data_IF_045255842111
#
_entry.id   IF_045255842111
#
_cell.length_a   1.000
_cell.length_b   1.000
_cell.length_c   1.000
_cell.angle_alpha   90.00
_cell.angle_beta   90.00
_cell.angle_gamma   90.00
#
_symmetry.space_group_name_H-M   'P 1'
#
loop_
_entity.id
_entity.type
_entity.pdbx_description
1 polymer ?
#
# COMPACT_ATOMS: atom_id res chain seq x y z
N UNK A 1 9.17 -7.32 -11.71
CA UNK A 1 8.77 -6.56 -10.27
C UNK A 1 8.39 -5.19 -10.76
N UNK A 2 7.04 -5.32 -10.53
CA UNK A 2 6.44 -3.79 -10.05
C UNK A 2 7.29 -2.60 -9.64
N UNK A 3 6.82 -1.05 -10.12
CA UNK A 3 7.68 -0.52 -9.19
C UNK A 3 6.96 0.19 -7.66
N UNK A 4 5.72 -0.47 -7.74
CA UNK A 4 5.36 -0.87 -6.03
C UNK A 4 6.37 -2.10 -5.33
N UNK A 5 6.71 -3.17 -5.62
CA UNK A 5 7.11 -3.71 -5.39
C UNK A 5 8.34 -3.60 -4.92
N UNK A 6 9.26 -2.86 -5.88
CA UNK A 6 10.41 -2.36 -5.29
C UNK A 6 10.20 -1.34 -4.42
N UNK A 7 9.42 -0.49 -4.89
CA UNK A 7 8.90 0.53 -3.61
C UNK A 7 9.05 0.01 -2.41
N UNK A 8 8.14 -1.02 -1.75
CA UNK A 8 8.21 -1.68 -1.06
C UNK A 8 9.51 -2.62 -0.52
N UNK A 9 10.21 -3.06 -1.35
CA UNK A 9 11.01 -4.07 -0.92
C UNK A 9 12.21 -3.22 -0.09
N UNK A 10 12.48 -2.12 -1.01
CA UNK A 10 13.49 -0.86 -0.31
C UNK A 10 13.30 -0.34 0.56
N UNK A 11 12.18 0.10 0.87
CA UNK A 11 11.58 0.95 1.91
C UNK A 11 12.08 -0.33 3.00
N UNK A 12 11.36 -1.52 2.91
CA UNK A 12 11.45 -2.95 3.67
C UNK A 12 13.00 -2.34 4.58
N UNK A 13 14.10 -2.87 3.16
CA UNK A 13 15.44 -2.87 3.48
C UNK A 13 16.29 -1.80 4.25
N UNK A 14 15.34 -0.72 4.28
CA UNK A 14 16.05 0.79 4.97
C UNK A 14 15.82 0.85 6.23
N UNK A 15 14.41 0.05 6.54
CA UNK A 15 14.25 -0.32 7.68
C UNK A 15 14.29 -1.16 8.70
N UNK A 16 15.68 -1.90 7.97
CA UNK A 16 16.20 -3.41 8.37
C UNK A 16 15.74 -4.28 9.00
N UNK A 17 13.89 -4.39 8.19
CA UNK A 17 13.19 -5.27 8.47
C UNK A 17 13.45 -6.74 7.43
N UNK A 18 13.13 -8.18 7.93
CA UNK A 18 13.22 -9.40 7.14
C UNK A 18 11.64 -9.52 6.45
N UNK A 19 11.45 -10.17 5.29
CA UNK A 19 10.02 -10.40 4.70
C UNK A 19 9.46 -10.60 5.95
N UNK A 20 9.83 -11.52 6.52
CA UNK A 20 9.07 -12.52 7.45
C UNK A 20 8.59 -11.24 8.83
N UNK A 21 9.03 -10.74 9.38
CA UNK A 21 9.21 -9.53 10.41
C UNK A 21 7.39 -8.45 9.86
N UNK A 22 7.96 -7.71 8.12
CA UNK A 22 6.93 -7.35 7.98
C UNK A 22 6.02 -7.71 7.74
N UNK A 23 5.60 -9.49 7.45
CA UNK A 23 4.53 -9.64 7.17
C UNK A 23 4.03 -10.01 8.46
N UNK A 24 4.75 -10.27 9.36
CA UNK A 24 4.17 -10.48 10.88
C UNK A 24 3.52 -9.43 11.46
N UNK A 25 4.14 -7.71 11.22
CA UNK A 25 3.62 -6.21 11.56
C UNK A 25 2.23 -6.25 10.38
N UNK A 26 2.20 -6.74 9.38
CA UNK A 26 1.09 -6.66 8.74
C UNK A 26 0.11 -7.03 8.75
N UNK A 27 0.41 -8.83 9.39
CA UNK A 27 -0.54 -9.72 9.59
C UNK A 27 -0.80 -10.35 8.86
N UNK A 28 -0.06 -10.28 7.46
CA UNK A 28 -0.14 -11.15 6.51
C UNK A 28 0.96 -12.53 6.81
N UNK A 29 0.76 -13.24 5.16
CA UNK A 29 2.15 -14.62 5.40
C UNK A 29 3.12 -13.66 4.64
N UNK A 30 4.69 -14.59 5.11
CA UNK A 30 5.69 -14.29 4.55
C UNK A 30 5.68 -14.30 3.34
N UNK A 31 5.29 -15.22 2.67
CA UNK A 31 4.71 -15.56 1.02
C UNK A 31 4.16 -14.37 0.28
N UNK A 32 2.88 -13.72 0.79
CA UNK A 32 1.83 -12.92 0.24
C UNK A 32 3.27 -11.48 0.25
N UNK A 33 3.99 -11.18 1.18
CA UNK A 33 4.77 -10.50 1.41
C UNK A 33 6.01 -10.43 -0.01
N UNK A 34 6.42 -11.55 0.03
CA UNK A 34 7.22 -12.08 -1.35
C UNK A 34 6.28 -11.45 -2.62
N UNK A 35 5.37 -11.84 -2.89
CA UNK A 35 4.28 -11.67 -3.63
C UNK A 35 4.15 -10.39 -3.81
N UNK A 36 3.94 -9.50 -3.16
CA UNK A 36 3.98 -7.98 -3.08
C UNK A 36 5.22 -7.34 -4.17
N UNK A 37 6.06 -7.52 -3.13
CA UNK A 37 7.78 -7.27 -3.60
C UNK A 37 7.82 -7.47 -4.52
N UNK A 38 7.84 -8.76 -5.16
CA UNK A 38 7.77 -9.79 -6.91
C UNK A 38 6.86 -8.81 -7.94
N UNK A 39 5.69 -7.90 -7.24
CA UNK A 39 4.83 -6.90 -8.15
C UNK A 39 3.96 -8.32 -8.89
N UNK A 40 3.96 -9.49 -7.62
CA UNK A 40 2.39 -10.34 -8.29
C UNK A 40 1.15 -10.63 -7.66
N UNK A 41 1.28 -9.21 -6.54
CA UNK A 41 -0.36 -8.73 -5.98
C UNK A 41 0.08 -7.29 -5.55
N UNK A 42 -0.80 -7.06 -5.54
CA UNK A 42 -1.48 -5.48 -5.43
C UNK A 42 -2.12 -5.83 -4.17
N UNK A 43 -1.54 -5.40 -3.24
CA UNK A 43 -2.28 -5.35 -1.72
C UNK A 43 -3.78 -4.14 -1.80
N UNK A 44 -4.74 -5.11 -0.68
CA UNK A 44 -6.04 -3.80 -0.42
C UNK A 44 -5.52 -2.83 0.43
N UNK A 45 -6.40 -2.04 -0.32
CA UNK A 45 -5.70 -0.27 0.70
C UNK A 45 -5.37 -0.45 1.84
N UNK A 46 -6.65 -1.21 2.73
CA UNK A 46 -5.74 -0.96 4.33
C UNK A 46 -4.69 -2.07 4.68
N UNK A 47 -4.44 -2.49 3.90
CA UNK A 47 -2.68 -3.48 3.57
C UNK A 47 -1.37 -2.18 3.25
N UNK A 48 -2.00 -1.78 2.56
CA UNK A 48 -1.43 -0.35 1.96
C UNK A 48 -1.04 1.03 2.81
N UNK A 49 -2.25 1.09 3.86
CA UNK A 49 -2.06 2.10 4.84
C UNK A 49 -1.43 1.09 5.90
N UNK A 50 -1.28 -0.21 6.00
CA UNK A 50 -0.75 -0.66 7.13
C UNK A 50 1.14 -0.48 6.85
N UNK A 51 1.30 -0.60 5.38
CA UNK A 51 2.58 -0.48 4.81
C UNK A 51 2.63 1.22 5.16
N UNK A 52 2.17 2.14 4.38
CA UNK A 52 2.50 3.55 5.00
C UNK A 52 2.86 3.76 6.21
N UNK A 53 2.18 3.18 7.55
CA UNK A 53 2.39 3.15 8.55
C UNK A 53 4.06 2.75 9.20
N UNK A 54 3.85 1.33 8.86
CA UNK A 54 4.58 0.53 9.35
C UNK A 54 6.24 0.93 8.89
N UNK A 55 6.04 1.31 7.43
CA UNK A 55 7.46 1.32 6.69
C UNK A 55 7.73 3.15 6.48
N UNK A 56 7.04 3.87 7.41
CA UNK A 56 6.87 5.36 7.33
C UNK A 56 6.68 5.97 6.27
N UNK A 57 5.95 5.51 5.11
CA UNK A 57 6.06 6.06 3.69
C UNK A 57 5.45 7.16 3.62
N UNK A 58 5.63 7.95 2.07
CA UNK A 58 4.78 8.72 1.60
C UNK A 58 3.46 7.74 1.03
N UNK A 59 2.29 8.36 1.86
CA UNK A 59 1.04 7.47 1.36
C UNK A 59 0.47 8.05 -0.23
N UNK A 60 0.66 9.57 -0.67
CA UNK A 60 0.29 9.59 -1.83
C UNK A 60 1.01 9.20 -2.94
N UNK A 61 2.48 8.54 -2.67
CA UNK A 61 3.28 7.78 -3.38
C UNK A 61 3.12 6.32 -3.70
N UNK A 62 2.90 5.88 -2.38
CA UNK A 62 2.61 4.31 -2.17
C UNK A 62 0.97 4.25 -2.97
N UNK A 63 0.47 4.42 -2.47
CA UNK A 63 -1.25 4.79 -3.36
C UNK A 63 -0.91 5.07 -4.92
N UNK A 64 0.15 5.76 -5.50
CA UNK A 64 0.51 6.04 -6.90
C UNK A 64 0.68 5.02 -7.38
N UNK A 65 2.04 4.62 -7.10
CA UNK A 65 2.81 3.25 -7.31
C UNK A 65 1.78 2.00 -7.14
N UNK A 66 0.87 2.09 -6.45
CA UNK A 66 0.24 0.85 -6.38
C UNK A 66 -1.18 1.12 -7.58
N UNK A 67 -1.22 1.66 -8.41
CA UNK A 67 -2.58 2.07 -9.27
C UNK A 67 -3.80 2.26 -8.49
N UNK A 68 -3.78 3.05 -7.46
CA UNK A 68 -5.00 2.79 -6.56
C UNK A 68 -5.29 4.08 -5.98
N UNK A 69 -6.28 4.85 -5.54
CA UNK A 69 -6.82 5.42 -4.73
C UNK A 69 -7.39 5.01 -3.10
N UNK A 70 -6.89 6.14 -2.16
CA UNK A 70 -7.50 5.80 -0.95
C UNK A 70 -9.33 5.88 -0.82
N UNK A 71 -10.05 4.94 -0.54
CA UNK A 71 -11.50 4.74 -0.11
C UNK A 71 -12.07 5.87 0.09
N UNK A 72 -11.76 6.72 0.90
CA UNK A 72 -11.91 8.17 1.32
C UNK A 72 -11.40 9.04 0.59
N UNK A 73 -10.74 8.81 -0.38
CA UNK A 73 -10.65 10.22 -1.82
C UNK A 73 -11.83 9.85 -2.17
N UNK A 74 -12.30 8.98 -2.78
CA UNK A 74 -13.08 8.24 -3.78
C UNK A 74 -14.82 8.51 -2.34
N UNK A 75 -14.72 8.30 -1.60
CA UNK A 75 -15.98 9.10 -0.46
C UNK A 75 -16.02 10.36 -0.77
N UNK A 76 -14.76 10.98 -0.60
CA UNK A 76 -15.01 12.73 -0.96
C UNK A 76 -15.78 12.68 -2.17
N UNK A 77 -14.99 12.58 -3.25
CA UNK A 77 -15.32 12.79 -4.21
C UNK A 77 -16.98 12.45 -4.91
N UNK A 78 -17.22 11.18 -4.71
CA UNK A 78 -18.93 10.57 -4.56
C UNK A 78 -20.29 12.14 -3.65
N UNK A 79 -19.50 12.39 -2.55
CA UNK A 79 -20.38 13.35 -1.90
C UNK A 79 -20.45 14.70 -2.50
N UNK A 80 -18.98 15.28 -2.94
CA UNK A 80 -19.02 16.54 -3.93
C UNK A 80 -20.20 16.12 -5.28
N UNK A 81 -19.80 15.19 -6.05
CA UNK A 81 -20.77 14.53 -7.15
C UNK A 81 -22.47 14.99 -7.26
N UNK A 82 -22.57 14.33 -5.97
CA UNK A 82 -23.94 14.58 -5.64
C UNK A 82 -24.70 15.67 -5.37
N UNK A 83 -23.72 16.45 -3.96
CA UNK A 83 -23.56 17.49 -3.87
C UNK A 83 -24.25 19.02 -5.02
N UNK A 84 -23.39 18.86 -6.43
CA UNK A 84 -23.28 19.46 -6.69
C UNK A 84 -25.05 19.19 -8.33
N UNK A 85 -25.50 18.37 -7.83
CA UNK A 85 -26.82 18.15 -8.72
C UNK A 85 -27.72 18.75 -8.50
N UNK A 86 -27.50 19.25 -7.48
CA UNK A 86 -29.24 19.87 -6.91
C UNK A 86 -29.56 21.69 -6.79
#
# INVERSE_FOLDING_TARGET
>A
MSEFGKFIELSRNQKGLSKSELARRLSITPQYMADIEKGRMIPSEEKIEKLVKTLELNEKEAFKLADKLPLRVLAEAKQHYYKQGS
#
